data_IF_958686895359
#
_entry.id   IF_958686895359
#
_cell.length_a   1.000
_cell.length_b   1.000
_cell.length_c   1.000
_cell.angle_alpha   90.00
_cell.angle_beta   90.00
_cell.angle_gamma   90.00
#
_symmetry.space_group_name_H-M   'P 1'
#
loop_
_entity.id
_entity.type
_entity.pdbx_description
1 polymer ?
#
# COMPACT_ATOMS: atom_id res chain seq x y z
N UNK A 1 46.55 61.23 17.14
CA UNK A 1 46.05 60.92 15.72
C UNK A 1 45.80 59.57 15.73
N UNK A 2 46.29 58.77 17.06
CA UNK A 2 45.58 56.89 17.15
C UNK A 2 44.90 56.40 17.35
N UNK A 3 43.52 57.52 18.24
CA UNK A 3 42.33 56.50 19.02
C UNK A 3 41.26 56.39 18.29
N UNK A 4 41.55 56.90 16.82
CA UNK A 4 40.08 57.26 16.21
C UNK A 4 40.06 55.38 15.30
N UNK A 5 41.12 54.66 15.06
CA UNK A 5 41.35 53.67 14.28
C UNK A 5 40.96 52.61 15.07
N UNK A 6 40.73 52.49 16.39
CA UNK A 6 40.56 51.20 16.86
C UNK A 6 39.08 51.33 17.22
N UNK A 7 38.29 51.93 17.17
CA UNK A 7 36.85 52.30 17.28
C UNK A 7 35.96 51.79 15.60
N UNK A 8 36.64 52.06 14.64
CA UNK A 8 36.06 51.98 13.30
C UNK A 8 36.67 50.30 13.48
N UNK A 9 37.04 49.70 13.30
CA UNK A 9 37.85 47.69 13.85
C UNK A 9 36.94 47.29 14.25
N UNK A 10 36.22 47.93 15.85
CA UNK A 10 35.09 46.99 16.43
C UNK A 10 34.03 47.21 15.83
N UNK A 11 33.88 47.86 15.31
CA UNK A 11 31.91 48.19 14.48
C UNK A 11 32.31 46.97 13.30
N UNK A 12 33.18 46.87 12.48
CA UNK A 12 33.54 46.16 11.23
C UNK A 12 33.27 44.21 11.94
N UNK A 13 34.21 44.32 12.82
CA UNK A 13 34.40 42.86 13.22
C UNK A 13 33.10 42.55 14.02
N UNK A 14 32.12 43.52 14.19
CA UNK A 14 30.72 42.80 15.23
C UNK A 14 29.84 42.62 13.87
N UNK A 15 30.09 43.41 12.79
CA UNK A 15 28.82 43.26 11.73
C UNK A 15 29.04 42.22 10.68
N UNK A 16 30.23 41.72 10.68
CA UNK A 16 31.09 40.57 9.85
C UNK A 16 30.51 39.26 10.54
N UNK A 17 30.91 39.12 12.22
CA UNK A 17 30.22 38.03 12.61
C UNK A 17 28.90 37.78 13.02
N UNK A 18 28.01 39.13 12.83
CA UNK A 18 26.59 38.71 12.52
C UNK A 18 26.12 38.49 11.53
N UNK A 19 27.30 38.90 10.55
CA UNK A 19 26.42 38.29 8.89
C UNK A 19 26.70 36.83 9.03
N UNK A 20 28.28 36.27 9.70
CA UNK A 20 28.45 34.94 8.88
C UNK A 20 27.84 34.30 10.33
N UNK A 21 27.07 34.62 11.70
CA UNK A 21 26.04 34.38 12.34
C UNK A 21 25.00 33.89 11.62
N UNK A 22 24.20 34.49 10.99
CA UNK A 22 22.78 34.71 9.82
C UNK A 22 22.93 33.55 9.06
N UNK A 23 24.10 33.77 8.30
CA UNK A 23 24.30 32.62 7.39
C UNK A 23 24.77 31.52 7.43
N UNK A 24 25.08 30.79 8.52
CA UNK A 24 25.22 29.67 8.96
C UNK A 24 24.09 29.14 9.74
N UNK A 25 23.03 30.11 10.19
CA UNK A 25 22.32 29.37 10.59
C UNK A 25 21.10 29.17 9.27
N UNK A 26 21.14 30.10 8.00
CA UNK A 26 20.10 30.04 6.98
C UNK A 26 20.81 28.92 6.39
N UNK A 27 22.05 28.44 5.84
CA UNK A 27 22.59 27.30 5.47
C UNK A 27 22.09 25.85 6.44
N UNK A 28 22.16 25.95 7.51
CA UNK A 28 21.70 24.84 8.21
C UNK A 28 19.90 24.47 7.91
N UNK A 29 19.27 25.56 8.37
CA UNK A 29 17.93 25.35 8.01
C UNK A 29 17.29 25.26 6.72
N UNK A 30 18.29 25.04 5.69
CA UNK A 30 18.12 24.98 3.92
C UNK A 30 18.99 23.64 4.21
N UNK A 31 19.29 22.75 4.66
CA UNK A 31 19.64 21.59 4.47
C UNK A 31 18.68 20.69 5.27
N UNK A 32 18.57 21.23 6.32
CA UNK A 32 17.02 20.61 6.78
C UNK A 32 15.88 20.33 6.25
N UNK A 33 15.83 21.15 5.05
CA UNK A 33 14.51 21.38 4.05
C UNK A 33 14.91 20.89 2.88
N UNK A 34 16.25 20.52 2.34
CA UNK A 34 16.81 19.66 1.67
C UNK A 34 16.78 18.17 1.81
N UNK A 35 16.82 17.67 3.16
CA UNK A 35 16.73 16.85 3.49
C UNK A 35 15.17 16.01 3.78
N UNK A 36 14.03 17.02 3.18
CA UNK A 36 12.99 16.37 3.25
C UNK A 36 12.54 16.07 1.52
N UNK A 37 12.85 16.50 0.85
CA UNK A 37 12.95 16.00 -0.88
C UNK A 37 13.70 14.98 -1.46
N UNK A 38 14.48 14.51 -0.40
CA UNK A 38 14.13 12.97 -1.03
C UNK A 38 13.29 11.60 -0.63
N UNK A 39 12.32 12.01 -0.22
CA UNK A 39 11.10 11.46 -0.39
C UNK A 39 10.69 10.96 -1.77
N UNK A 40 11.80 10.41 -2.66
CA UNK A 40 11.04 10.08 -4.05
C UNK A 40 10.23 9.34 -3.12
N UNK A 41 8.80 9.34 -4.47
CA UNK A 41 7.40 8.33 -3.84
C UNK A 41 8.24 7.20 -3.71
N UNK A 42 8.33 6.31 -2.82
CA UNK A 42 8.41 5.03 -3.31
C UNK A 42 7.76 4.20 -4.43
N UNK A 43 7.46 3.95 -5.21
CA UNK A 43 6.67 3.29 -6.54
C UNK A 43 6.03 2.49 -5.73
N UNK A 44 5.68 2.23 -5.05
CA UNK A 44 4.82 1.18 -4.56
C UNK A 44 4.58 0.08 -5.48
N UNK A 45 4.78 -1.39 -5.24
CA UNK A 45 4.53 -2.15 -6.28
C UNK A 45 3.07 -2.63 -6.47
N UNK A 46 2.13 -2.18 -7.65
CA UNK A 46 1.33 -2.05 -7.84
C UNK A 46 1.33 -3.48 -8.44
N UNK A 47 0.00 -4.68 -8.21
CA UNK A 47 0.07 -5.64 -8.69
C UNK A 47 -1.59 -5.78 -9.17
N UNK A 48 -1.53 -5.52 -10.59
CA UNK A 48 -3.26 -5.50 -11.00
C UNK A 48 -3.51 -6.63 -11.30
N UNK A 49 -4.89 -7.01 -11.51
CA UNK A 49 -5.50 -8.13 -11.92
C UNK A 49 -6.43 -7.26 -13.18
N UNK A 50 -6.00 -7.91 -14.21
CA UNK A 50 -6.52 -7.24 -15.89
C UNK A 50 -6.05 -6.63 -16.39
N UNK A 51 -6.97 -5.88 -17.43
CA UNK A 51 -5.62 -5.17 -18.04
C UNK A 51 -4.75 -3.85 -17.50
N UNK A 52 -4.04 -3.49 -18.20
CA UNK A 52 -3.08 -2.73 -17.72
C UNK A 52 -4.14 -1.02 -18.46
N UNK A 53 -4.46 -1.30 -19.42
CA UNK A 53 -4.98 -0.49 -20.38
C UNK A 53 -6.65 -0.16 -20.12
N UNK A 54 -7.12 -0.80 -19.00
CA UNK A 54 -8.54 -0.56 -18.33
C UNK A 54 -8.74 0.77 -18.08
N UNK A 55 -9.62 1.50 -18.34
CA UNK A 55 -9.91 3.23 -18.13
C UNK A 55 -10.58 3.67 -16.30
N UNK A 56 -11.19 1.87 -15.88
CA UNK A 56 -11.22 2.01 -14.29
C UNK A 56 -10.30 1.38 -13.68
N UNK A 57 -10.14 1.69 -12.45
CA UNK A 57 -9.13 0.80 -11.30
C UNK A 57 -10.17 0.60 -10.03
N UNK A 58 -10.14 -0.38 -9.26
CA UNK A 58 -10.67 -0.92 -8.10
C UNK A 58 -9.69 -0.69 -7.57
N UNK A 59 -9.54 0.02 -6.06
CA UNK A 59 -8.34 -0.68 -5.46
C UNK A 59 -9.11 -1.16 -3.90
N UNK A 60 -9.21 -2.22 -3.69
CA UNK A 60 -9.69 -2.66 -2.33
C UNK A 60 -8.89 -2.75 -1.49
N UNK A 61 -9.11 -1.81 0.07
CA UNK A 61 -7.98 -2.14 0.83
C UNK A 61 -8.40 -3.40 1.58
N UNK A 62 -8.27 -4.32 2.30
CA UNK A 62 -8.83 -5.27 2.65
C UNK A 62 -7.91 -6.21 3.95
N UNK A 63 -8.39 -6.64 4.49
CA UNK A 63 -7.51 -7.97 4.99
C UNK A 63 -7.91 -9.21 4.90
N UNK A 64 -7.04 -9.86 5.08
CA UNK A 64 -7.28 -11.60 4.85
C UNK A 64 -8.10 -12.28 5.72
N UNK A 65 -8.13 -11.66 7.34
CA UNK A 65 -8.83 -12.39 8.47
C UNK A 65 -10.17 -11.57 8.06
N UNK A 66 -10.60 -10.73 7.43
CA UNK A 66 -11.86 -10.12 7.80
C UNK A 66 -13.06 -10.79 6.77
N UNK A 67 -14.20 -11.23 7.91
CA UNK A 67 -15.21 -11.95 6.90
C UNK A 67 -16.02 -11.04 5.96
N UNK A 68 -16.29 -9.90 6.27
CA UNK A 68 -16.72 -8.91 5.18
C UNK A 68 -15.93 -8.63 4.00
N UNK A 69 -14.48 -9.11 4.02
CA UNK A 69 -13.30 -8.98 2.70
C UNK A 69 -13.78 -10.22 1.90
N UNK A 70 -14.13 -11.57 3.06
CA UNK A 70 -14.46 -12.81 2.33
C UNK A 70 -15.44 -12.39 2.01
N UNK A 71 -17.03 -12.05 2.21
CA UNK A 71 -18.02 -11.56 1.67
C UNK A 71 -18.05 -11.19 0.51
N UNK A 72 -17.91 -10.23 0.02
CA UNK A 72 -17.07 -9.09 -1.17
C UNK A 72 -16.44 -10.29 -1.59
N UNK A 73 -14.83 -10.83 -1.57
CA UNK A 73 -14.53 -11.90 -2.45
C UNK A 73 -15.85 -12.79 -2.84
N UNK A 74 -16.46 -13.21 -2.47
CA UNK A 74 -17.54 -14.71 -2.85
C UNK A 74 -18.63 -14.60 -3.46
N UNK A 75 -19.23 -13.30 -3.29
CA UNK A 75 -20.67 -12.88 -3.65
C UNK A 75 -20.29 -11.92 -4.98
N UNK A 76 -19.90 -10.53 -4.55
CA UNK A 76 -19.70 -9.69 -5.29
C UNK A 76 -18.54 -9.63 -6.74
N UNK A 77 -17.16 -10.25 -6.25
CA UNK A 77 -15.71 -10.04 -6.75
C UNK A 77 -16.32 -11.10 -8.24
N UNK A 78 -16.94 -12.12 -7.75
CA UNK A 78 -16.56 -13.03 -9.27
C UNK A 78 -17.63 -12.06 -10.43
N UNK A 79 -18.77 -11.51 -10.50
CA UNK A 79 -19.39 -10.27 -11.44
C UNK A 79 -18.48 -9.34 -11.77
N UNK A 80 -18.16 -8.59 -10.75
CA UNK A 80 -17.21 -7.62 -11.27
C UNK A 80 -15.75 -8.33 -12.26
N UNK A 81 -14.96 -9.13 -12.06
CA UNK A 81 -14.32 -10.37 -12.65
C UNK A 81 -14.95 -10.35 -14.03
N UNK A 82 -16.06 -10.87 -14.08
CA UNK A 82 -16.90 -11.99 -15.57
C UNK A 82 -17.09 -10.23 -16.01
N UNK A 83 -17.64 -9.24 -15.55
CA UNK A 83 -18.43 -8.44 -16.75
C UNK A 83 -17.31 -6.97 -17.00
N UNK A 84 -16.32 -6.62 -15.97
CA UNK A 84 -15.61 -5.57 -16.01
C UNK A 84 -13.85 -5.95 -16.46
N UNK A 85 -13.34 -7.15 -15.36
CA UNK A 85 -12.11 -7.03 -15.60
C UNK A 85 -11.71 -8.06 -16.79
N UNK A 86 -12.24 -8.88 -16.98
CA UNK A 86 -12.22 -9.85 -18.11
C UNK A 86 -12.39 -9.11 -19.30
N UNK A 87 -13.19 -8.18 -19.66
CA UNK A 87 -13.74 -7.29 -20.67
C UNK A 87 -12.65 -6.33 -20.52
N UNK A 88 -11.35 -5.99 -19.92
CA UNK A 88 -10.67 -4.86 -19.90
C UNK A 88 -10.98 -3.60 -19.49
N UNK A 89 -12.30 -3.59 -19.18
CA UNK A 89 -12.98 -2.58 -18.59
C UNK A 89 -12.33 -1.98 -17.30
N UNK A 90 -12.03 -3.04 -16.40
CA UNK A 90 -11.67 -2.35 -15.32
C UNK A 90 -10.28 -3.28 -14.72
N UNK A 91 -9.47 -2.97 -14.27
CA UNK A 91 -8.30 -3.38 -13.42
C UNK A 91 -8.84 -3.34 -11.93
N UNK A 92 -8.19 -4.45 -11.15
CA UNK A 92 -8.73 -4.38 -9.62
C UNK A 92 -7.17 -4.71 -8.86
N UNK A 93 -6.70 -3.76 -8.13
CA UNK A 93 -5.68 -3.55 -7.21
C UNK A 93 -5.80 -4.09 -5.65
N UNK A 94 -5.32 -5.16 -5.10
CA UNK A 94 -5.33 -4.84 -3.30
C UNK A 94 -4.17 -3.79 -2.70
N UNK A 95 -4.63 -3.44 -1.79
CA UNK A 95 -3.93 -3.12 -0.52
C UNK A 95 -3.81 -3.38 0.70
N UNK A 96 -3.13 -4.16 1.52
CA UNK A 96 -2.99 -4.75 2.36
C UNK A 96 -3.45 -3.74 3.53
N UNK A 97 -4.19 -3.96 4.89
CA UNK A 97 -4.56 -3.54 5.31
C UNK A 97 -4.50 -4.43 7.00
N UNK A 98 -3.52 -5.00 7.24
CA UNK A 98 -3.28 -6.21 8.38
C UNK A 98 -3.62 -5.56 9.79
N UNK A 99 -4.59 -5.65 9.96
CA UNK A 99 -5.16 -5.13 11.94
C UNK A 99 -6.15 -5.74 12.65
N UNK A 100 -6.73 -7.40 12.05
CA UNK A 100 -7.93 -7.67 12.84
C UNK A 100 -7.09 -8.99 13.88
N UNK A 101 -5.59 -9.53 13.41
CA UNK A 101 -5.49 -10.52 14.13
C UNK A 101 -3.58 -10.52 13.86
N UNK A 102 -3.15 -11.81 14.37
CA UNK A 102 -2.16 -12.01 14.25
C UNK A 102 -1.25 -12.47 12.84
N UNK A 103 -2.52 -13.19 12.16
CA UNK A 103 -2.26 -14.14 11.42
C UNK A 103 -2.75 -13.11 9.91
N UNK A 104 -3.51 -12.16 9.99
CA UNK A 104 -3.36 -10.88 8.98
C UNK A 104 -2.13 -10.42 8.72
N UNK A 105 -0.76 -10.28 8.94
CA UNK A 105 0.27 -9.61 8.92
C UNK A 105 1.12 -11.14 8.08
N UNK A 106 1.09 -12.28 7.72
CA UNK A 106 1.76 -13.73 7.95
C UNK A 106 1.13 -13.49 6.66
N UNK A 107 -0.01 -13.78 6.13
CA UNK A 107 -0.61 -13.85 5.06
C UNK A 107 -0.81 -13.04 4.18
N UNK A 108 -0.79 -11.48 4.43
CA UNK A 108 -0.48 -10.70 3.33
C UNK A 108 1.13 -10.65 2.82
N UNK A 109 1.86 -11.19 3.54
CA UNK A 109 3.48 -11.28 3.43
C UNK A 109 3.50 -12.30 2.10
N UNK A 110 2.80 -13.38 3.03
CA UNK A 110 2.42 -14.59 1.74
C UNK A 110 2.49 -14.30 0.68
N UNK A 111 1.44 -13.44 0.16
CA UNK A 111 0.91 -12.92 -1.43
C UNK A 111 1.73 -12.33 -2.22
N UNK A 112 3.01 -11.05 -1.31
CA UNK A 112 4.34 -11.28 -1.94
C UNK A 112 5.04 -12.07 -2.19
N UNK A 113 5.27 -12.81 -1.75
CA UNK A 113 6.17 -14.26 -1.45
C UNK A 113 5.63 -14.90 -2.74
N UNK A 114 4.28 -15.34 -3.41
CA UNK A 114 3.93 -16.05 -4.20
C UNK A 114 4.15 -14.93 -5.24
N UNK A 115 4.09 -13.74 -5.51
CA UNK A 115 4.13 -12.87 -6.42
C UNK A 115 5.45 -12.79 -7.07
N UNK A 116 6.40 -12.97 -6.58
CA UNK A 116 7.84 -13.68 -6.21
C UNK A 116 8.15 -14.49 -7.76
N UNK A 117 7.46 -15.50 -7.51
CA UNK A 117 6.99 -16.39 -8.55
C UNK A 117 5.61 -16.06 -9.66
N UNK A 118 5.12 -15.14 -9.95
CA UNK A 118 3.96 -14.66 -10.68
C UNK A 118 2.03 -15.69 -10.41
N UNK A 119 2.32 -15.71 -9.22
CA UNK A 119 1.27 -16.31 -8.32
C UNK A 119 0.81 -15.44 -7.30
N UNK A 120 0.51 -14.05 -7.06
CA UNK A 120 -0.40 -13.28 -6.22
C UNK A 120 -1.84 -13.43 -6.40
N UNK A 121 -2.22 -13.15 -7.26
CA UNK A 121 -3.78 -13.29 -7.41
C UNK A 121 -3.98 -14.69 -6.98
N UNK A 122 -3.30 -16.07 -7.93
CA UNK A 122 -3.95 -17.22 -6.99
C UNK A 122 -4.27 -17.67 -6.04
N UNK A 123 -2.77 -16.74 -5.43
CA UNK A 123 -2.44 -16.90 -3.89
C UNK A 123 -3.75 -16.21 -2.90
N UNK A 124 -3.96 -15.04 -3.45
CA UNK A 124 -4.78 -13.86 -2.99
C UNK A 124 -6.22 -15.13 -2.71
N UNK A 125 -6.53 -15.58 -4.24
CA UNK A 125 -7.76 -16.53 -4.15
C UNK A 125 -7.63 -17.41 -3.20
N UNK A 126 -6.26 -17.94 -2.84
CA UNK A 126 -6.68 -19.61 -2.29
C UNK A 126 -6.83 -19.12 -0.89
N UNK A 127 -6.04 -17.62 -0.09
CA UNK A 127 -6.29 -17.29 0.87
C UNK A 127 -7.63 -17.21 1.50
N UNK A 128 -8.85 -16.44 0.63
CA UNK A 128 -9.78 -16.12 0.76
C UNK A 128 -11.02 -17.37 0.87
N UNK A 129 -10.12 -18.27 0.01
CA UNK A 129 -11.27 -19.62 -0.19
C UNK A 129 -10.87 -20.74 0.97
N UNK A 130 -10.16 -20.36 1.91
CA UNK A 130 -9.00 -21.34 2.90
C UNK A 130 -9.63 -20.29 4.69
N UNK A 131 -10.19 -18.98 4.50
CA UNK A 131 -10.29 -18.04 5.32
C UNK A 131 -11.60 -18.63 6.16
N UNK A 132 -10.73 -18.83 7.50
CA UNK A 132 -11.54 -19.48 8.66
C UNK A 132 -11.91 -18.40 9.82
N UNK A 133 -11.89 -18.33 11.02
CA UNK A 133 -11.73 -16.83 11.97
C UNK A 133 -10.26 -16.46 12.11
N UNK A 134 -10.80 -15.27 12.76
CA UNK A 134 -9.57 -14.21 13.44
C UNK A 134 -8.74 -15.13 14.13
N UNK A 135 -7.35 -15.50 13.81
CA UNK A 135 -6.46 -16.29 14.92
C UNK A 135 -6.80 -17.79 14.91
N UNK A 136 -7.63 -18.71 14.07
CA UNK A 136 -7.65 -19.62 14.49
C UNK A 136 -6.49 -20.79 14.34
N UNK A 137 -5.37 -19.92 13.41
CA UNK A 137 -4.17 -21.04 12.73
C UNK A 137 -4.67 -21.06 11.13
N UNK A 138 -6.00 -20.49 10.61
CA UNK A 138 -5.96 -20.94 9.19
C UNK A 138 -4.66 -20.62 8.57
N UNK A 139 -4.16 -19.55 9.01
CA UNK A 139 -3.26 -18.60 8.35
C UNK A 139 -2.10 -18.76 8.87
N UNK A 140 -1.54 -19.54 9.60
CA UNK A 140 -0.43 -19.76 10.25
C UNK A 140 0.71 -20.15 9.55
N UNK A 141 2.15 -19.86 9.52
CA UNK A 141 3.02 -20.27 8.63
C UNK A 141 3.05 -21.53 7.88
N UNK A 142 3.20 -22.70 8.54
CA UNK A 142 2.69 -23.70 8.08
C UNK A 142 1.67 -23.76 7.08
N UNK A 143 0.37 -23.59 7.27
CA UNK A 143 -0.46 -23.43 6.28
C UNK A 143 -0.62 -22.97 5.46
N UNK A 144 0.37 -21.64 5.42
CA UNK A 144 0.80 -20.53 4.09
C UNK A 144 1.44 -21.51 3.30
N UNK A 145 2.56 -22.23 3.47
CA UNK A 145 3.15 -23.18 3.31
C UNK A 145 2.50 -24.15 2.14
N UNK A 146 1.56 -24.87 2.80
CA UNK A 146 0.43 -25.81 2.02
C UNK A 146 -0.35 -24.95 1.10
N UNK A 147 -0.74 -23.86 1.53
CA UNK A 147 -1.67 -23.27 0.29
C UNK A 147 -0.09 -22.57 -0.84
N UNK A 148 0.78 -22.58 -0.52
CA UNK A 148 1.60 -22.48 -1.75
C UNK A 148 1.91 -23.33 -2.43
N UNK A 149 2.05 -24.77 -1.55
CA UNK A 149 2.53 -25.95 -2.41
C UNK A 149 1.52 -26.63 -3.37
N UNK A 150 0.13 -25.99 -2.93
CA UNK A 150 -1.08 -26.77 -3.74
C UNK A 150 -0.72 -25.73 -5.00
N UNK A 151 -0.33 -24.77 -5.32
CA UNK A 151 -0.36 -23.47 -6.19
C UNK A 151 0.87 -23.82 -6.58
N UNK A 152 1.67 -24.83 -6.92
CA UNK A 152 2.90 -25.26 -7.56
C UNK A 152 4.09 -24.33 -7.46
N UNK A 153 4.27 -24.14 -6.38
CA UNK A 153 5.12 -22.92 -6.08
C UNK A 153 6.33 -23.48 -5.94
N UNK A 154 7.59 -23.09 -6.79
CA UNK A 154 8.88 -23.21 -5.61
C UNK A 154 8.60 -23.19 -3.78
N UNK A 155 9.13 -23.92 -3.53
CA UNK A 155 8.73 -23.90 -1.92
C UNK A 155 10.13 -23.63 -0.91
N UNK A 156 11.41 -23.68 -1.83
CA UNK A 156 12.26 -23.75 -1.28
C UNK A 156 12.48 -21.68 -1.21
N UNK A 157 12.34 -21.50 -2.25
CA UNK A 157 11.98 -19.71 -2.64
C UNK A 157 10.81 -18.93 -1.62
N UNK A 158 9.82 -20.18 -1.75
CA UNK A 158 8.16 -19.17 -0.91
C UNK A 158 9.12 -19.29 0.30
N UNK A 159 9.27 -20.22 0.91
CA UNK A 159 9.85 -20.54 2.46
C UNK A 159 10.64 -19.54 2.93
N UNK A 160 11.85 -19.49 2.14
CA UNK A 160 12.77 -18.54 2.55
C UNK A 160 12.26 -17.05 2.65
N UNK A 161 11.30 -16.56 1.57
CA UNK A 161 10.59 -15.58 1.78
C UNK A 161 9.87 -15.34 2.83
N UNK A 162 9.04 -16.03 3.35
CA UNK A 162 8.10 -16.10 4.38
C UNK A 162 9.12 -16.21 5.43
N UNK A 163 9.38 -16.73 6.01
CA UNK A 163 9.85 -17.05 6.89
C UNK A 163 11.21 -16.15 7.51
N UNK A 164 11.60 -14.71 6.55
CA UNK A 164 12.18 -14.19 6.01
C UNK A 164 11.80 -12.82 6.57
N UNK A 165 9.95 -12.99 6.53
CA UNK A 165 9.57 -11.60 6.71
C UNK A 165 10.12 -10.41 5.43
N UNK A 166 10.55 -10.98 4.09
CA UNK A 166 10.77 -9.89 3.53
C UNK A 166 9.98 -8.67 2.95
N UNK A 167 8.88 -9.37 2.43
CA UNK A 167 7.70 -8.26 2.39
C UNK A 167 7.20 -7.19 3.76
N UNK A 168 7.87 -7.60 5.17
CA UNK A 168 6.95 -6.80 5.95
C UNK A 168 7.24 -5.20 5.82
N UNK A 169 8.03 -4.54 5.59
CA UNK A 169 7.91 -3.32 5.43
C UNK A 169 7.10 -2.66 4.21
N UNK A 170 6.86 -3.51 2.85
CA UNK A 170 5.92 -3.42 2.15
C UNK A 170 4.41 -2.96 2.45
N UNK A 171 3.87 -4.55 3.04
CA UNK A 171 2.86 -4.32 3.92
C UNK A 171 2.70 -3.22 4.67
N UNK A 172 3.60 -3.31 5.81
CA UNK A 172 3.20 -2.16 6.60
C UNK A 172 3.20 -0.60 6.17
N UNK A 173 3.90 -0.05 4.41
CA UNK A 173 3.84 1.04 4.24
C UNK A 173 2.36 1.27 3.25
N UNK A 174 1.62 0.14 3.03
CA UNK A 174 0.12 -0.50 2.71
C UNK A 174 -0.83 0.11 3.93
N UNK A 175 -0.29 -0.75 4.81
CA UNK A 175 -1.17 -0.33 5.71
C UNK A 175 -1.31 1.43 6.27
N UNK A 176 -0.14 2.13 6.70
CA UNK A 176 0.06 3.27 6.74
C UNK A 176 -1.02 3.97 5.75
N UNK A 177 -0.39 3.61 4.37
CA UNK A 177 -1.36 4.53 3.10
C UNK A 177 -2.59 4.65 3.22
N UNK A 178 -3.08 3.05 3.62
CA UNK A 178 -4.37 2.60 3.73
C UNK A 178 -5.26 3.82 5.24
N UNK A 179 -4.36 4.14 5.86
CA UNK A 179 -4.74 5.08 7.34
C UNK A 179 -4.55 6.24 7.02
N UNK A 180 -3.35 6.66 6.07
CA UNK A 180 -3.30 8.19 5.60
C UNK A 180 -4.37 8.10 4.50
N UNK A 181 -5.20 7.77 3.67
CA UNK A 181 -6.50 7.75 2.85
C UNK A 181 -7.75 7.70 3.82
N UNK A 182 -7.86 7.42 5.14
CA UNK A 182 -8.84 8.21 5.70
C UNK A 182 -9.36 6.62 6.01
N UNK A 183 -8.85 5.27 5.76
CA UNK A 183 -9.73 3.85 5.80
C UNK A 183 -9.87 3.84 7.59
N UNK A 184 -10.76 3.35 7.58
CA UNK A 184 -11.27 2.64 9.38
C UNK A 184 -11.84 1.57 9.62
N UNK A 185 -12.01 0.75 8.41
CA UNK A 185 -12.46 -0.13 8.17
C UNK A 185 -12.52 -1.25 6.59
N UNK A 186 -12.62 -2.43 7.41
CA UNK A 186 -12.25 -3.20 6.06
C UNK A 186 -13.57 -4.12 5.47
N UNK A 187 -13.79 -4.43 4.33
CA UNK A 187 -13.36 -3.90 3.23
C UNK A 187 -13.45 -2.58 2.54
N UNK A 188 -13.14 -1.45 2.42
CA UNK A 188 -13.28 -0.08 1.55
C UNK A 188 -12.76 -0.06 0.05
N UNK A 189 -13.11 0.11 -0.92
CA UNK A 189 -12.90 0.59 -1.90
C UNK A 189 -12.70 1.88 -2.29
N UNK A 190 -11.58 2.26 -3.19
CA UNK A 190 -11.57 3.19 -4.26
C UNK A 190 -11.87 2.83 -5.40
N UNK A 191 -12.81 3.75 -6.21
CA UNK A 191 -12.96 3.14 -7.55
C UNK A 191 -12.93 4.83 -8.48
N UNK A 192 -11.63 4.94 -9.00
CA UNK A 192 -11.21 5.94 -10.06
C UNK A 192 -10.63 5.32 -11.73
N UNK A 193 -11.17 6.61 -12.45
CA UNK A 193 -11.45 6.87 -13.34
C UNK A 193 -9.76 7.76 -13.94
N UNK A 194 -9.25 7.61 -15.29
CA UNK A 194 -8.03 8.16 -15.58
C UNK A 194 -8.13 9.74 -15.55
N UNK A 195 -9.27 10.19 -16.01
CA UNK A 195 -9.56 11.58 -15.95
C UNK A 195 -9.83 12.08 -14.27
N UNK A 196 -9.60 11.31 -13.24
CA UNK A 196 -9.32 11.73 -12.12
C UNK A 196 -10.84 11.90 -11.11
N UNK A 197 -12.03 11.29 -11.99
CA UNK A 197 -12.84 11.31 -10.76
C UNK A 197 -12.90 10.04 -10.19
N UNK A 198 -13.31 9.85 -8.72
CA UNK A 198 -13.01 8.80 -8.18
C UNK A 198 -14.22 8.99 -6.89
N UNK A 199 -15.00 7.42 -6.65
CA UNK A 199 -15.83 7.38 -5.76
C UNK A 199 -15.35 5.96 -4.71
N UNK A 200 -16.10 6.09 -3.61
CA UNK A 200 -15.77 5.04 -1.95
C UNK A 200 -16.81 4.23 -2.08
N UNK A 201 -16.78 3.15 -2.03
CA UNK A 201 -17.52 2.25 -1.39
C UNK A 201 -16.90 1.95 -0.36
N UNK A 202 -17.72 1.75 0.91
CA UNK A 202 -17.49 0.81 2.10
C UNK A 202 -18.18 -0.58 2.49
N UNK A 203 -17.29 -1.28 3.20
CA UNK A 203 -18.26 -2.56 3.37
C UNK A 203 -18.33 -3.09 2.08
N UNK A 204 -18.75 -4.78 2.39
CA UNK A 204 -19.08 -5.78 1.52
C UNK A 204 -20.52 -5.45 0.47
N UNK A 205 -20.62 -4.16 -0.30
CA UNK A 205 -21.91 -3.81 -0.68
C UNK A 205 -22.54 -4.54 -2.18
N UNK A 206 -23.61 -5.33 -2.15
CA UNK A 206 -23.93 -5.86 -3.44
C UNK A 206 -23.09 -5.58 -4.77
N UNK A 207 -23.12 -6.44 -5.73
CA UNK A 207 -22.68 -5.76 -7.13
C UNK A 207 -23.43 -4.85 -7.37
N UNK A 208 -24.83 -4.54 -7.67
CA UNK A 208 -25.58 -3.47 -7.97
C UNK A 208 -25.26 -2.06 -7.25
N UNK A 209 -24.28 -1.69 -6.52
CA UNK A 209 -23.50 -0.68 -6.32
C UNK A 209 -22.27 -0.34 -6.39
N UNK A 210 -21.64 -1.75 -7.07
CA UNK A 210 -20.40 -1.50 -8.02
C UNK A 210 -20.86 -1.64 -9.45
N UNK A 211 -21.59 -1.69 -10.07
CA UNK A 211 -21.97 -1.61 -11.24
C UNK A 211 -22.48 -0.46 -11.30
N UNK A 212 -23.35 0.33 -10.80
CA UNK A 212 -23.77 1.77 -10.73
C UNK A 212 -22.74 2.93 -10.68
N UNK A 213 -21.53 2.12 -10.20
CA UNK A 213 -20.37 2.95 -9.29
C UNK A 213 -19.46 3.18 -10.58
N UNK A 214 -19.33 1.86 -11.05
CA UNK A 214 -18.25 1.70 -12.44
C UNK A 214 -18.87 2.50 -13.47
N UNK A 215 -19.76 1.81 -14.07
CA UNK A 215 -20.56 2.50 -15.19
C UNK A 215 -20.34 4.18 -15.33
N UNK A 216 -20.73 4.63 -14.21
CA UNK A 216 -20.49 6.17 -14.06
C UNK A 216 -19.19 6.68 -14.48
N UNK A 217 -17.99 5.63 -13.87
CA UNK A 217 -16.89 6.16 -14.41
C UNK A 217 -16.71 5.82 -16.08
N UNK A 218 -16.79 5.14 -16.55
CA UNK A 218 -16.70 4.12 -17.27
C UNK A 218 -16.89 5.16 -18.55
#
# INVERSE_FOLDING_TARGET
MILANIKALAVIGVAVAMVIGVSVSFSSYVSEFENVQDRTPQTFRTIALGSASATVTIVEVGDYQCEMCKLWFEKTRPQIIDNYVDTGKVNLIFIDMPFLGQDSLPAAVATYCADDQDKYWDYHVALYEHQEGIDSGWASNERLKVFAFTLDLNMDQFSLCLDSNRYYQEVKQNFNKAKNLGVQSTPTFFILNTSGDQEIIRGAQPYSVFEQVIESLL
#
